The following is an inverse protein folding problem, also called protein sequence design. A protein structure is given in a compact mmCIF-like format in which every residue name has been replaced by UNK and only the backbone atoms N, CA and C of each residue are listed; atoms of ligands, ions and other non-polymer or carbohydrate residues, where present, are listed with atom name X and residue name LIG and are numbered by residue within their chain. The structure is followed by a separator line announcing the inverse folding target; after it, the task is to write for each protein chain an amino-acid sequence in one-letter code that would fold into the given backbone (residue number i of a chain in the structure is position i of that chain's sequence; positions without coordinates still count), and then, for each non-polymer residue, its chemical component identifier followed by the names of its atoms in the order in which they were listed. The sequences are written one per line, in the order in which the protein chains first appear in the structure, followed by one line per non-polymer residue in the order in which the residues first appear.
data_IF_254773715272
#
_entry.id   IF_254773715272
#
_cell.length_a   1.000
_cell.length_b   1.000
_cell.length_c   1.000
_cell.angle_alpha   90.00
_cell.angle_beta   90.00
_cell.angle_gamma   90.00
#
_symmetry.space_group_name_H-M   'P 1'
#
loop_
_entity.id
_entity.type
_entity.pdbx_description
1 polymer ?
#
# COMPACT_ATOMS: atom_id res chain seq x y z
N UNK A 1 -6.47 -22.86 14.83
CA UNK A 1 -7.27 -21.52 14.88
C UNK A 1 -7.95 -21.31 13.04
N UNK A 2 -8.98 -20.76 13.37
CA UNK A 2 -9.60 -20.22 12.11
C UNK A 2 -9.10 -18.98 12.17
N UNK A 3 -8.08 -18.16 11.48
CA UNK A 3 -8.15 -16.68 11.42
C UNK A 3 -8.28 -16.48 9.99
N UNK A 4 -8.45 -15.15 9.37
CA UNK A 4 -8.18 -14.72 8.15
C UNK A 4 -6.81 -13.92 7.71
N UNK A 5 -6.42 -14.02 6.80
CA UNK A 5 -5.62 -13.32 5.95
C UNK A 5 -5.45 -12.41 4.93
N UNK A 6 -4.99 -10.95 5.16
CA UNK A 6 -5.37 -10.20 4.07
C UNK A 6 -4.20 -9.96 3.76
N UNK A 7 -3.41 -9.94 2.18
CA UNK A 7 -2.65 -9.77 1.58
C UNK A 7 -2.20 -8.52 1.15
N UNK A 8 -3.15 -7.47 0.71
CA UNK A 8 -3.03 -5.98 0.99
C UNK A 8 -4.33 -5.14 1.51
N UNK A 9 -3.53 -4.61 2.30
CA UNK A 9 -4.14 -3.45 3.07
C UNK A 9 -3.41 -2.26 4.03
N UNK A 10 -3.92 -1.14 3.52
CA UNK A 10 -3.23 -0.02 4.47
C UNK A 10 -3.36 0.50 5.66
N UNK A 11 -2.82 -0.40 6.60
CA UNK A 11 -3.45 0.13 8.51
C UNK A 11 -3.05 1.35 8.59
N UNK A 12 -1.50 1.87 7.94
CA UNK A 12 -1.01 3.11 8.78
C UNK A 12 -1.35 4.45 7.85
N UNK A 13 -1.97 4.20 6.47
CA UNK A 13 -2.46 5.12 6.05
C UNK A 13 -3.22 6.51 6.23
N UNK A 14 -4.28 6.14 7.24
CA UNK A 14 -5.43 7.52 7.50
C UNK A 14 -4.63 7.39 9.18
N UNK A 15 -4.32 6.86 9.33
CA UNK A 15 -3.68 6.79 11.28
C UNK A 15 -1.93 7.93 11.38
N UNK A 16 -1.42 7.42 10.01
CA UNK A 16 0.06 7.76 9.93
C UNK A 16 -0.37 9.48 9.63
N UNK A 17 -1.33 9.49 8.10
CA UNK A 17 -1.63 11.04 7.66
C UNK A 17 -1.87 11.79 9.15
N UNK A 18 -3.03 11.80 9.94
CA UNK A 18 -3.73 12.13 11.30
C UNK A 18 -2.48 12.40 12.51
N UNK A 19 -1.68 11.58 12.46
CA UNK A 19 -0.40 11.96 13.21
C UNK A 19 0.98 13.19 13.03
N UNK A 20 0.38 13.80 11.68
CA UNK A 20 1.14 14.92 11.34
C UNK A 20 1.49 16.07 12.04
N UNK A 21 2.10 17.28 12.17
CA UNK A 21 3.18 16.88 12.10
C UNK A 21 4.19 15.77 12.52
N UNK A 22 3.74 15.23 14.20
CA UNK A 22 4.86 14.95 14.87
C UNK A 22 4.90 12.87 14.33
N UNK A 23 4.40 12.68 13.51
CA UNK A 23 4.57 11.48 12.87
C UNK A 23 4.37 10.06 14.12
N UNK A 24 3.58 10.31 14.82
CA UNK A 24 3.71 9.78 16.33
C UNK A 24 2.78 9.01 16.55
N UNK A 25 3.01 7.31 16.63
CA UNK A 25 1.75 6.46 16.65
C UNK A 25 1.57 6.37 18.20
N UNK A 26 0.17 6.95 18.22
CA UNK A 26 -0.22 6.78 19.49
C UNK A 26 -0.99 5.80 20.02
N UNK A 27 0.07 5.01 21.36
CA UNK A 27 -1.09 4.30 22.09
C UNK A 27 -2.05 3.92 22.19
N UNK A 28 -3.01 5.05 22.45
CA UNK A 28 -4.38 5.11 22.84
C UNK A 28 -4.65 5.32 21.63
N UNK A 29 -5.84 4.01 22.16
CA UNK A 29 -6.93 3.71 21.05
C UNK A 29 -7.61 4.36 20.44
N UNK A 30 -8.08 5.30 21.58
CA UNK A 30 -8.71 6.61 21.02
C UNK A 30 -8.58 7.76 20.11
N UNK A 31 -7.32 7.95 20.16
CA UNK A 31 -6.08 8.80 19.43
C UNK A 31 -6.54 8.25 17.86
N UNK A 32 -6.84 9.51 16.62
CA UNK A 32 -7.23 9.48 15.81
C UNK A 32 -5.48 9.22 15.14
N UNK A 33 -4.58 9.44 15.51
CA UNK A 33 -3.14 9.55 15.01
C UNK A 33 -2.58 7.71 15.80
N UNK A 34 -3.74 6.55 16.36
CA UNK A 34 -3.33 5.46 16.51
C UNK A 34 -3.51 4.63 15.53
N UNK A 35 -2.84 3.36 14.80
CA UNK A 35 -3.13 2.32 14.02
C UNK A 35 -4.10 1.51 14.49
N UNK A 36 -4.19 1.66 15.86
CA UNK A 36 -5.69 0.62 16.81
C UNK A 36 -7.10 1.76 16.81
N UNK A 37 -6.88 2.90 16.39
CA UNK A 37 -7.40 3.74 16.75
C UNK A 37 -8.81 2.97 15.58
N UNK A 38 -10.52 3.00 16.45
CA UNK A 38 -11.33 2.31 15.94
C UNK A 38 -12.42 2.71 15.18
N UNK A 39 -12.65 3.19 13.80
CA UNK A 39 -13.61 3.96 13.14
C UNK A 39 -15.09 3.72 12.78
N UNK A 40 -15.92 3.13 13.39
CA UNK A 40 -16.99 1.79 12.26
C UNK A 40 -17.98 2.89 11.49
N UNK A 41 -18.02 3.09 10.61
CA UNK A 41 -18.88 3.25 9.75
C UNK A 41 -20.21 3.66 10.68
N UNK A 42 -20.91 4.93 10.39
CA UNK A 42 -21.95 5.41 11.06
C UNK A 42 -23.02 5.44 10.14
N UNK A 43 -24.50 5.90 10.24
CA UNK A 43 -25.41 6.27 9.47
C UNK A 43 -24.82 6.88 8.10
N UNK A 44 -24.60 7.76 8.13
CA UNK A 44 -24.17 9.03 7.16
C UNK A 44 -22.95 8.48 6.12
N UNK A 45 -22.10 7.79 7.22
CA UNK A 45 -20.95 7.09 6.76
C UNK A 45 -21.18 6.15 5.21
N UNK A 46 -22.06 5.74 5.61
CA UNK A 46 -22.91 4.84 4.49
C UNK A 46 -23.44 5.34 3.39
N UNK A 47 -24.26 6.34 3.87
CA UNK A 47 -25.13 6.67 2.67
C UNK A 47 -24.12 7.80 2.22
N UNK A 48 -23.26 8.32 2.38
CA UNK A 48 -22.61 9.01 1.58
C UNK A 48 -21.56 7.97 0.71
N UNK A 49 -20.87 6.67 1.11
CA UNK A 49 -20.13 5.87 0.50
C UNK A 49 -21.54 5.44 -0.60
N UNK A 50 -22.65 4.94 -0.33
CA UNK A 50 -23.62 4.78 -1.17
C UNK A 50 -24.08 5.55 -2.73
N UNK A 51 -24.08 6.71 -2.12
CA UNK A 51 -24.18 7.89 -3.10
C UNK A 51 -23.18 8.30 -3.62
N UNK A 52 -21.65 8.29 -3.42
CA UNK A 52 -20.73 8.68 -3.75
C UNK A 52 -19.61 8.54 -3.96
N UNK A 53 -19.38 7.06 -3.50
CA UNK A 53 -18.31 6.02 -3.71
C UNK A 53 -17.51 6.45 -2.28
N UNK A 54 -17.37 7.54 -1.57
CA UNK A 54 -16.85 7.88 -0.61
C UNK A 54 -16.69 7.49 0.51
N UNK A 55 -15.94 6.65 0.88
CA UNK A 55 -15.51 5.57 2.38
C UNK A 55 -14.48 6.98 3.12
N UNK A 56 -15.23 7.43 4.26
CA UNK A 56 -14.76 8.10 5.21
C UNK A 56 -14.36 7.80 6.44
N UNK A 57 -14.56 6.61 6.73
CA UNK A 57 -14.49 5.47 8.18
C UNK A 57 -13.02 4.48 7.94
N UNK A 58 -12.38 4.37 8.82
CA UNK A 58 -11.28 3.14 8.69
C UNK A 58 -11.42 1.88 8.25
N UNK A 59 -11.44 1.08 7.58
CA UNK A 59 -11.73 -0.19 7.16
C UNK A 59 -10.65 -0.91 7.83
N UNK A 60 -9.04 -1.07 7.58
CA UNK A 60 -8.02 -1.27 7.75
C UNK A 60 -7.14 -1.32 8.94
N UNK A 61 -7.74 -0.63 9.98
CA UNK A 61 -6.98 -0.57 11.13
C UNK A 61 -7.24 -1.56 12.00
N UNK A 62 -6.04 -1.81 12.82
CA UNK A 62 -5.63 -3.24 13.44
C UNK A 62 -6.89 -3.26 14.92
N UNK A 63 -7.38 -2.59 14.90
CA UNK A 63 -8.37 -2.93 16.23
C UNK A 63 -9.99 -3.66 14.92
N UNK A 64 -9.96 -2.94 14.03
CA UNK A 64 -10.90 -3.50 13.31
C UNK A 64 -10.76 -5.28 12.35
N UNK A 65 -9.51 -5.39 12.09
CA UNK A 65 -8.61 -6.58 12.04
C UNK A 65 -8.62 -7.63 13.31
N UNK A 66 -8.56 -7.08 14.38
CA UNK A 66 -8.26 -8.11 15.64
C UNK A 66 -9.79 -8.39 16.24
N UNK A 67 -11.19 -7.62 15.74
CA UNK A 67 -12.27 -7.96 16.06
C UNK A 67 -12.51 -8.73 15.31
N UNK A 68 -12.14 -8.78 13.87
CA UNK A 68 -12.61 -9.88 12.42
C UNK A 68 -12.01 -10.67 12.84
N UNK A 69 -10.80 -10.59 13.72
CA UNK A 69 -10.35 -12.42 13.67
C UNK A 69 -9.35 -12.84 12.62
N UNK A 70 -8.62 -11.65 12.07
CA UNK A 70 -7.39 -11.31 11.22
C UNK A 70 -6.44 -11.83 12.03
N UNK A 71 -5.32 -12.94 11.58
CA UNK A 71 -3.73 -14.00 11.87
C UNK A 71 -3.07 -12.67 11.70
N UNK A 72 -3.16 -12.62 10.09
CA UNK A 72 -1.92 -12.63 8.61
C UNK A 72 -2.57 -11.11 8.40
N UNK A 73 -1.60 -10.14 8.42
CA UNK A 73 -1.79 -8.86 7.22
C UNK A 73 -0.53 -8.33 6.65
N UNK A 74 -0.57 -8.43 5.31
CA UNK A 74 0.11 -7.58 4.41
C UNK A 74 -0.03 -5.92 4.74
N UNK A 75 0.69 -5.51 5.71
CA UNK A 75 0.59 -3.92 5.47
C UNK A 75 1.43 -3.31 4.64
N UNK A 76 0.56 -3.15 3.76
CA UNK A 76 1.18 -2.12 2.09
C UNK A 76 1.05 -0.35 2.62
N UNK A 77 2.55 -0.29 3.18
CA UNK A 77 3.38 0.96 3.30
C UNK A 77 3.09 1.90 1.43
N UNK A 78 2.29 3.04 1.90
CA UNK A 78 1.99 3.89 0.96
C UNK A 78 2.36 4.98 1.01
N UNK A 79 3.19 5.81 0.57
CA UNK A 79 3.19 7.50 0.59
C UNK A 79 2.61 7.50 -0.67
N UNK A 80 1.53 8.89 -0.16
CA UNK A 80 -0.06 8.93 -0.69
C UNK A 80 0.98 10.09 -2.34
N UNK A 81 0.77 9.45 -3.05
CA UNK A 81 0.76 9.98 -4.48
C UNK A 81 0.64 11.60 -4.34
N UNK A 82 1.41 12.59 -4.92
CA UNK A 82 0.76 14.36 -5.05
C UNK A 82 -0.29 14.58 -5.99
N UNK A 83 -0.30 13.36 -7.31
CA UNK A 83 -1.27 13.49 -8.22
C UNK A 83 -2.75 13.72 -7.73
N UNK A 84 -2.66 13.08 -6.30
CA UNK A 84 -4.02 13.37 -6.05
C UNK A 84 -4.78 14.62 -5.23
N UNK A 85 -3.55 15.45 -5.14
CA UNK A 85 -4.02 16.43 -4.28
C UNK A 85 -3.58 18.09 -4.51
N UNK A 86 -2.75 17.44 -6.06
CA UNK A 86 -2.39 18.49 -7.00
C UNK A 86 -3.29 18.00 -8.60
N UNK A 87 -4.71 18.52 -8.30
CA UNK A 87 -5.39 18.38 -9.24
C UNK A 87 -6.02 19.74 -9.82
N UNK A 88 -7.31 19.37 -10.92
CA UNK A 88 -8.00 20.77 -11.43
C UNK A 88 -8.44 21.61 -10.62
N UNK A 89 -8.97 21.01 -9.57
CA UNK A 89 -9.25 21.91 -8.00
C UNK A 89 -8.55 22.69 -7.90
N UNK A 90 -7.39 22.81 -7.59
CA UNK A 90 -6.14 23.45 -7.18
C UNK A 90 -5.74 23.33 -5.61
N UNK A 91 -4.91 24.10 -5.02
CA UNK A 91 -4.72 24.31 -3.35
C UNK A 91 -5.00 25.25 -3.47
N UNK A 92 -5.41 25.52 -1.72
CA UNK A 92 -5.77 26.31 -0.36
C UNK A 92 -6.73 25.60 0.18
N UNK A 93 -7.04 26.43 1.09
CA UNK A 93 -7.52 25.91 2.48
C UNK A 93 -9.41 25.43 2.47
N UNK A 94 -9.72 25.52 1.13
CA UNK A 94 -10.80 25.21 1.05
C UNK A 94 -10.94 24.14 0.07
N UNK A 95 -10.11 23.86 -0.63
CA UNK A 95 -10.20 22.58 -1.16
C UNK A 95 -9.19 21.37 -0.47
N UNK A 96 -8.12 21.99 0.55
CA UNK A 96 -7.89 20.63 1.61
C UNK A 96 -8.55 20.41 2.44
N UNK A 97 -9.58 21.45 2.68
CA UNK A 97 -10.44 20.84 3.49
C UNK A 97 -11.88 20.21 2.85
N UNK A 98 -12.34 20.31 1.77
CA UNK A 98 -12.80 19.09 0.60
C UNK A 98 -12.07 17.81 0.91
N UNK A 99 -10.92 18.05 -0.01
CA UNK A 99 -9.91 16.65 -0.16
C UNK A 99 -10.20 15.87 1.54
N UNK A 100 -9.50 16.56 2.63
CA UNK A 100 -9.68 16.28 3.45
C UNK A 100 -11.24 15.04 3.89
N UNK A 101 -12.22 16.16 3.49
CA UNK A 101 -13.19 15.46 3.43
C UNK A 101 -13.88 14.15 3.18
N UNK A 102 -12.95 14.29 1.56
CA UNK A 102 -13.54 12.99 0.80
C UNK A 102 -12.08 11.85 1.47
N UNK A 103 -10.95 11.97 1.29
CA UNK A 103 -9.48 11.15 1.93
C UNK A 103 -9.72 10.85 3.52
N UNK A 104 -10.56 11.69 3.98
CA UNK A 104 -10.16 11.58 5.46
C UNK A 104 -8.44 10.90 6.30
N UNK A 105 -7.60 11.69 5.82
CA UNK A 105 -6.07 11.55 5.79
C UNK A 105 -5.68 12.29 6.37
N UNK A 106 -6.61 13.76 7.31
CA UNK A 106 -5.64 14.82 7.98
C UNK A 106 -5.09 16.06 7.00
N UNK A 107 -5.70 17.05 7.32
CA UNK A 107 -4.99 18.24 6.42
C UNK A 107 -3.52 18.80 6.80
N UNK A 108 -2.73 18.25 7.87
CA UNK A 108 -1.14 18.58 7.44
C UNK A 108 -0.67 17.46 6.51
N UNK A 109 -1.42 16.89 6.22
CA UNK A 109 -0.54 15.19 5.74
C UNK A 109 -1.34 15.48 4.39
N UNK A 110 -1.84 16.60 3.89
CA UNK A 110 -2.54 16.85 2.29
C UNK A 110 -1.44 18.23 2.35
N UNK A 111 -1.45 19.14 3.00
CA UNK A 111 -0.28 20.59 3.07
C UNK A 111 1.45 19.66 2.71
N UNK A 112 1.56 18.73 3.22
CA UNK A 112 2.73 17.63 3.44
C UNK A 112 2.90 17.18 1.67
N UNK A 113 1.86 16.66 1.13
CA UNK A 113 2.06 15.51 0.42
C UNK A 113 2.10 16.86 -0.84
N UNK A 114 0.90 18.02 -1.03
CA UNK A 114 0.91 18.88 -1.72
C UNK A 114 2.55 19.29 -1.77
N UNK A 115 3.31 19.91 -0.90
CA UNK A 115 4.65 20.38 -1.23
C UNK A 115 5.78 19.21 -1.23
N UNK A 116 5.42 18.26 -1.01
CA UNK A 116 6.29 16.42 -1.11
C UNK A 116 7.28 16.98 -2.07
N UNK A 117 8.45 16.97 -2.33
CA UNK A 117 9.73 16.88 -3.42
C UNK A 117 10.23 15.38 -3.05
N UNK A 118 9.71 14.92 -2.50
CA UNK A 118 10.99 13.36 -2.66
C UNK A 118 9.76 12.03 -1.75
N UNK A 119 9.29 11.27 -2.38
CA UNK A 119 8.77 10.27 -1.38
C UNK A 119 9.60 9.36 -1.00
N UNK A 120 10.64 9.43 -1.17
CA UNK A 120 11.17 8.32 -0.18
C UNK A 120 11.63 8.43 1.30
N UNK A 121 11.80 10.08 2.16
CA UNK A 121 12.21 9.82 3.33
C UNK A 121 10.44 9.30 3.96
N UNK A 122 9.40 9.74 3.11
CA UNK A 122 7.87 9.82 3.61
C UNK A 122 7.70 7.92 3.69
N UNK A 123 8.23 7.25 2.98
CA UNK A 123 8.64 6.05 2.96
C UNK A 123 8.96 5.50 4.05
N UNK A 124 10.11 5.43 4.44
CA UNK A 124 11.07 5.53 5.59
C UNK A 124 10.44 6.34 7.02
N UNK A 125 9.40 7.08 6.56
CA UNK A 125 8.67 7.60 8.23
C UNK A 125 7.56 6.72 8.27
N UNK A 126 6.85 6.45 6.89
CA UNK A 126 5.47 5.65 7.51
C UNK A 126 5.97 4.17 7.92
N UNK A 127 7.43 3.60 7.34
CA UNK A 127 7.64 2.25 8.13
C UNK A 127 8.38 2.33 9.41
N UNK A 128 8.83 3.60 10.30
CA UNK A 128 8.93 4.00 11.17
C UNK A 128 7.85 4.00 12.18
N UNK A 129 7.08 4.56 11.36
CA UNK A 129 5.81 4.55 12.18
C UNK A 129 5.12 3.31 12.65
N UNK A 130 4.96 2.27 11.60
CA UNK A 130 4.70 1.31 11.76
C UNK A 130 5.64 0.26 13.14
N UNK A 131 6.66 0.56 12.92
CA UNK A 131 7.04 -0.08 14.11
C UNK A 131 7.34 0.50 15.20
N UNK A 132 6.98 1.82 15.61
CA UNK A 132 6.62 2.28 16.83
C UNK A 132 6.05 1.51 17.69
N UNK A 133 5.02 0.85 17.70
CA UNK A 133 4.48 -0.11 18.55
C UNK A 133 4.49 -1.49 18.44
N UNK A 134 5.56 -2.11 17.13
CA UNK A 134 5.34 -3.44 17.07
C UNK A 134 5.94 -4.25 18.14
N UNK A 135 5.29 -5.45 18.79
CA UNK A 135 5.20 -6.22 19.68
C UNK A 135 4.39 -5.27 21.15
N UNK A 136 4.13 -4.29 21.01
CA UNK A 136 3.11 -3.41 22.11
C UNK A 136 1.93 -3.86 22.26
N UNK A 137 1.58 -3.84 23.62
CA UNK A 137 0.05 -4.31 23.59
C UNK A 137 -0.32 -3.34 24.26
N UNK A 138 -2.10 -3.32 23.65
CA UNK A 138 -3.07 -2.37 23.69
C UNK A 138 -4.22 -2.80 24.20
N UNK A 139 -5.19 -2.51 25.03
CA UNK A 139 -6.28 -2.84 25.42
C UNK A 139 -7.53 -2.65 24.47
N UNK A 140 -8.12 -2.68 23.77
CA UNK A 140 -9.39 -2.41 22.98
C UNK A 140 -10.68 -2.00 23.66
N UNK A 141 -11.75 -1.75 23.11
CA UNK A 141 -12.59 -1.74 23.23
C UNK A 141 -13.43 -2.79 24.14
N UNK A 142 -13.41 -3.91 23.62
CA UNK A 142 -13.95 -5.44 24.11
C UNK A 142 -13.19 -5.54 25.22
N UNK A 143 -12.16 -5.15 26.00
CA UNK A 143 -11.41 -5.02 27.21
C UNK A 143 -10.17 -6.46 27.11
N UNK A 144 -10.22 -6.97 25.66
CA UNK A 144 -9.15 -7.92 25.34
C UNK A 144 -7.93 -7.19 24.85
N UNK A 145 -6.89 -7.80 24.77
CA UNK A 145 -5.29 -7.02 24.51
C UNK A 145 -5.10 -7.79 23.31
N UNK A 146 -4.54 -7.27 22.22
CA UNK A 146 -4.41 -7.26 21.69
C UNK A 146 -3.00 -6.40 20.98
N UNK A 147 -2.47 -6.92 20.34
CA UNK A 147 -0.60 -6.79 19.45
C UNK A 147 -0.61 -6.94 18.23
N UNK A 148 0.29 -6.23 17.26
CA UNK A 148 0.61 -6.67 16.28
C UNK A 148 2.08 -6.92 16.10
N UNK A 149 2.89 -7.60 15.56
CA UNK A 149 4.05 -7.91 15.24
C UNK A 149 4.42 -7.99 14.34
N UNK A 150 5.57 -7.41 13.60
CA UNK A 150 6.04 -7.56 12.22
C UNK A 150 6.98 -8.86 12.66
N UNK A 151 6.75 -9.41 10.94
CA UNK A 151 7.51 -10.96 10.70
C UNK A 151 8.66 -10.76 9.65
N UNK A 152 9.43 -11.39 9.96
CA UNK A 152 10.86 -10.72 8.76
C UNK A 152 10.80 -12.34 8.05
N UNK A 153 10.05 -13.15 8.50
CA UNK A 153 9.80 -14.78 7.64
C UNK A 153 8.71 -15.41 7.84
N UNK A 154 8.84 -16.35 7.21
CA UNK A 154 7.45 -17.34 7.71
C UNK A 154 7.61 -17.90 9.07
N UNK A 155 8.89 -18.31 9.60
CA UNK A 155 9.00 -18.67 10.77
C UNK A 155 8.53 -17.96 12.05
N UNK A 156 8.75 -16.54 11.71
CA UNK A 156 7.86 -15.82 13.03
C UNK A 156 6.24 -15.73 12.63
N UNK A 157 6.21 -15.68 11.78
CA UNK A 157 4.74 -15.62 11.47
C UNK A 157 4.06 -17.23 12.42
N UNK A 158 4.55 -18.11 12.13
CA UNK A 158 4.13 -19.04 12.57
C UNK A 158 4.44 -18.71 14.13
N UNK A 159 5.28 -18.68 14.55
CA UNK A 159 5.95 -18.18 16.47
C UNK A 159 5.15 -17.25 16.33
N UNK A 160 4.46 -16.36 15.95
CA UNK A 160 3.30 -15.26 16.35
C UNK A 160 2.27 -15.88 16.58
N UNK A 161 1.66 -16.49 15.55
CA UNK A 161 0.79 -16.96 15.73
C UNK A 161 0.30 -18.22 17.02
N UNK A 162 1.41 -19.02 16.79
CA UNK A 162 1.20 -20.29 18.10
C UNK A 162 1.76 -19.63 18.99
N UNK A 163 1.76 -18.49 19.62
CA UNK A 163 1.76 -17.84 21.08
C UNK A 163 0.28 -17.97 21.54
N UNK A 164 -0.73 -17.75 20.70
CA UNK A 164 -2.33 -18.07 20.93
C UNK A 164 -2.17 -19.15 21.23
N UNK A 165 -1.84 -20.09 21.22
CA UNK A 165 -2.29 -21.66 21.58
C UNK A 165 -1.71 -21.74 23.11
N UNK A 166 -0.96 -21.10 23.42
CA UNK A 166 -0.33 -21.61 24.88
C UNK A 166 -1.60 -21.15 26.03
N UNK A 167 -1.23 -21.90 26.75
CA UNK A 167 -2.53 -21.17 28.06
C UNK A 167 -2.17 -19.90 28.91
N UNK A 168 -1.05 -19.25 28.12
CA UNK A 168 -0.46 -17.82 28.97
C UNK A 168 -0.99 -16.78 27.92
N UNK A 169 -2.32 -17.08 27.06
CA UNK A 169 -2.60 -15.88 26.39
C UNK A 169 -3.07 -14.63 27.08
N UNK A 170 -1.54 -13.75 26.72
CA UNK A 170 -1.55 -12.33 27.31
C UNK A 170 -2.37 -11.14 26.12
N UNK A 171 -1.94 -11.59 24.72
CA UNK A 171 -3.03 -10.48 23.87
C UNK A 171 -2.83 -11.66 22.87
N UNK A 172 -3.87 -11.00 21.71
CA UNK A 172 -4.64 -11.60 20.71
C UNK A 172 -3.36 -11.09 19.43
N UNK A 173 -2.47 -11.97 19.14
CA UNK A 173 -1.61 -11.29 18.44
C UNK A 173 -2.13 -11.10 16.30
N UNK A 174 -1.92 -10.49 15.82
CA UNK A 174 -1.58 -10.22 14.43
C UNK A 174 -0.17 -10.10 13.86
N UNK A 175 0.00 -11.20 12.77
CA UNK A 175 1.37 -11.26 12.29
C UNK A 175 1.19 -10.42 11.20
N UNK A 176 2.02 -9.24 11.47
CA UNK A 176 2.28 -8.34 10.08
C UNK A 176 3.48 -8.72 8.92
N UNK A 177 3.10 -8.49 7.77
CA UNK A 177 4.38 -8.41 6.92
C UNK A 177 4.23 -7.62 5.93
N UNK A 178 5.66 -6.58 5.53
CA UNK A 178 5.49 -5.82 5.28
C UNK A 178 5.45 -5.49 3.73
N UNK A 179 4.54 -4.92 3.02
CA UNK A 179 4.84 -4.65 1.48
C UNK A 179 4.90 -3.43 1.12
N UNK A 180 4.83 -2.86 -0.40
CA UNK A 180 5.00 -1.47 -0.68
C UNK A 180 4.17 -1.58 -2.07
N UNK A 181 3.15 0.16 -1.47
CA UNK A 181 2.62 0.04 -3.22
C UNK A 181 3.30 1.19 -4.25
N UNK A 182 3.70 1.08 -5.07
CA UNK A 182 3.98 2.20 -6.16
C UNK A 182 5.66 2.24 -6.02
N UNK A 183 5.80 2.47 -6.69
CA UNK A 183 7.60 2.06 -7.21
C UNK A 183 7.85 4.30 -7.01
N UNK A 184 7.17 4.79 -7.11
CA UNK A 184 7.43 5.79 -6.89
C UNK A 184 7.83 6.67 -5.60
N UNK A 185 7.92 5.27 -4.40
CA UNK A 185 8.19 5.62 -3.28
C UNK A 185 10.18 5.66 -3.20
N UNK A 186 10.73 5.49 -4.59
CA UNK A 186 11.84 5.42 -4.38
C UNK A 186 12.52 6.93 -4.89
N UNK A 187 11.87 7.86 -4.76
CA UNK A 187 12.02 9.16 -5.05
C UNK A 187 11.80 9.31 -6.82
N UNK A 188 10.48 9.08 -7.06
CA UNK A 188 10.82 9.19 -8.78
C UNK A 188 9.07 9.69 -8.85
N UNK A 189 8.71 10.39 -9.97
CA UNK A 189 7.47 10.27 -10.28
C UNK A 189 7.10 12.02 -10.21
N UNK A 190 7.57 12.94 -9.26
CA UNK A 190 6.64 14.53 -8.76
C UNK A 190 6.93 15.13 -9.99
N UNK A 191 8.01 15.23 -10.55
CA UNK A 191 7.67 16.33 -11.91
C UNK A 191 9.10 15.73 -12.63
N UNK A 192 8.19 14.50 -13.67
CA UNK A 192 9.03 13.54 -14.49
C UNK A 192 9.51 13.78 -16.18
N UNK A 193 8.71 15.29 -16.03
CA UNK A 193 9.01 16.07 -17.65
C UNK A 193 10.05 17.06 -16.92
N UNK A 194 10.12 17.68 -15.52
CA UNK A 194 11.33 18.80 -15.98
C UNK A 194 12.57 18.80 -14.92
N UNK A 195 12.49 17.73 -14.21
CA UNK A 195 13.16 17.18 -13.08
C UNK A 195 13.32 15.33 -12.98
N UNK A 196 13.86 15.08 -14.22
CA UNK A 196 13.45 13.29 -14.10
C UNK A 196 14.34 13.12 -12.70
N UNK A 197 13.89 11.68 -12.01
CA UNK A 197 14.68 10.54 -11.27
C UNK A 197 16.12 10.54 -11.80
N UNK A 198 17.08 10.45 -10.68
CA UNK A 198 18.36 10.43 -10.22
C UNK A 198 18.36 8.86 -10.20
N UNK A 199 18.59 8.33 -11.21
CA UNK A 199 18.97 6.66 -11.59
C UNK A 199 19.86 6.28 -10.40
N UNK A 200 20.96 6.69 -9.78
CA UNK A 200 22.11 6.18 -8.86
C UNK A 200 21.03 6.63 -7.59
N UNK A 201 20.09 7.60 -7.24
CA UNK A 201 19.30 8.00 -5.85
C UNK A 201 18.62 6.40 -6.07
N UNK A 202 18.04 6.79 -6.68
CA UNK A 202 16.39 5.71 -7.05
C UNK A 202 17.26 4.20 -6.68
N UNK A 203 18.24 3.56 -7.33
CA UNK A 203 18.72 2.11 -7.29
C UNK A 203 19.51 2.47 -5.75
N UNK A 204 19.98 3.19 -5.11
CA UNK A 204 20.30 3.55 -3.83
C UNK A 204 18.85 3.15 -3.02
N UNK A 205 17.97 4.14 -3.00
CA UNK A 205 16.91 3.62 -1.69
C UNK A 205 16.66 2.41 -2.35
N UNK A 206 16.07 1.66 -3.59
CA UNK A 206 16.19 -0.14 -3.33
C UNK A 206 16.85 -0.62 -2.30
N UNK A 207 18.34 -0.52 -2.65
CA UNK A 207 19.11 -1.23 -2.06
C UNK A 207 19.17 -0.76 0.10
N UNK A 208 18.49 0.49 0.33
CA UNK A 208 18.07 0.60 1.48
C UNK A 208 16.39 -0.03 2.06
N UNK A 209 16.09 -0.41 1.05
CA UNK A 209 14.83 -1.21 1.53
C UNK A 209 14.93 -2.23 1.37
N UNK A 210 15.51 -3.19 0.89
CA UNK A 210 16.22 -4.34 0.59
C UNK A 210 16.70 -4.90 2.17
N UNK A 211 17.30 -3.94 2.47
CA UNK A 211 18.22 -4.07 3.73
C UNK A 211 17.64 -3.63 5.05
N UNK A 212 16.44 -3.53 4.86
CA UNK A 212 15.18 -3.20 6.28
C UNK A 212 15.04 -4.43 7.17
N UNK A 213 15.67 -4.71 8.09
CA UNK A 213 14.76 -5.32 9.01
C UNK A 213 14.11 -6.37 9.05
N UNK A 214 12.89 -5.65 8.46
CA UNK A 214 11.45 -6.49 7.92
C UNK A 214 10.86 -5.88 6.62
N UNK A 215 12.06 -6.47 5.75
CA UNK A 215 12.12 -6.25 4.23
C UNK A 215 10.70 -6.47 3.82
N UNK A 216 10.25 -5.67 2.62
CA UNK A 216 8.46 -6.21 1.92
C UNK A 216 9.13 -7.62 1.51
N UNK A 217 7.75 -8.19 1.35
CA UNK A 217 7.83 -9.41 0.51
C UNK A 217 7.64 -9.37 -0.96
N UNK A 218 7.22 -8.01 -0.90
CA UNK A 218 6.54 -8.11 -2.32
C UNK A 218 5.93 -6.37 -2.65
N UNK A 219 5.99 -5.57 -3.81
CA UNK A 219 5.88 -4.59 -3.67
C UNK A 219 5.29 -4.55 -5.23
N UNK A 220 4.00 -3.45 -5.97
CA UNK A 220 3.54 -3.12 -6.99
C UNK A 220 4.55 -1.88 -7.59
N UNK A 221 5.23 -2.06 -8.83
CA UNK A 221 5.78 -1.28 -9.17
C UNK A 221 5.06 -0.12 -10.23
N UNK A 222 4.15 -0.46 -10.57
CA UNK A 222 2.71 0.84 -11.00
C UNK A 222 1.99 1.16 -9.77
N UNK A 223 1.29 2.31 -10.12
CA UNK A 223 0.27 2.83 -9.18
C UNK A 223 -0.70 3.48 -10.07
N UNK A 224 -1.09 4.84 -9.57
CA UNK A 224 -2.10 5.49 -10.18
C UNK A 224 -1.66 6.42 -11.34
N UNK A 225 0.09 6.78 -11.12
CA UNK A 225 0.45 8.01 -11.56
C UNK A 225 1.38 7.54 -12.09
N UNK A 226 1.91 8.07 -12.89
CA UNK A 226 3.38 7.60 -14.36
C UNK A 226 4.30 8.20 -13.13
N UNK A 227 5.32 7.09 -12.97
CA UNK A 227 6.63 7.27 -11.96
C UNK A 227 7.95 6.94 -12.37
N UNK A 228 7.84 7.10 -13.62
CA UNK A 228 9.59 6.97 -14.57
C UNK A 228 10.42 5.68 -14.60
N UNK A 229 8.76 4.58 -13.91
CA UNK A 229 9.72 3.20 -14.04
C UNK A 229 8.94 2.14 -14.70
N UNK A 230 7.68 2.54 -15.20
CA UNK A 230 6.46 1.63 -15.71
C UNK A 230 5.52 2.14 -16.33
N UNK A 231 4.57 1.85 -17.20
CA UNK A 231 3.37 2.36 -17.55
C UNK A 231 2.53 1.75 -16.61
N UNK A 232 1.66 2.27 -16.06
CA UNK A 232 0.39 1.66 -15.80
C UNK A 232 -0.96 1.95 -16.29
N UNK A 233 -1.98 0.90 -15.48
CA UNK A 233 -3.15 1.10 -16.06
C UNK A 233 -3.81 2.36 -16.03
N UNK A 234 -5.43 2.45 -16.54
CA UNK A 234 -6.37 3.22 -15.85
C UNK A 234 -6.91 2.76 -14.82
N UNK A 235 -6.69 3.23 -13.17
CA UNK A 235 -7.38 2.82 -12.65
C UNK A 235 -8.57 3.60 -11.30
N UNK A 236 -8.48 4.90 -11.36
CA UNK A 236 -9.41 6.00 -11.36
C UNK A 236 -10.90 5.88 -11.95
N UNK A 237 -11.93 6.32 -11.37
CA UNK A 237 -13.24 5.86 -11.90
C UNK A 237 -13.90 7.31 -10.63
N UNK A 238 -14.83 7.49 -11.41
CA UNK A 238 -15.88 8.61 -10.65
C UNK A 238 -15.11 10.00 -11.03
N UNK A 239 -15.03 10.93 -9.69
CA UNK A 239 -15.07 12.11 -9.47
C UNK A 239 -13.59 12.18 -9.36
N UNK A 240 -12.83 11.31 -9.03
CA UNK A 240 -11.96 11.26 -9.24
C UNK A 240 -11.00 10.90 -10.64
N UNK A 241 -11.30 10.38 -10.92
CA UNK A 241 -10.98 10.20 -12.64
C UNK A 241 -10.84 11.67 -13.46
N UNK A 242 -11.85 12.57 -12.73
CA UNK A 242 -12.26 13.12 -13.57
C UNK A 242 -11.55 14.92 -12.71
N UNK A 243 -11.33 14.89 -11.80
CA UNK A 243 -10.37 15.25 -10.76
C UNK A 243 -8.64 15.27 -11.24
N UNK A 244 -8.51 14.20 -11.59
CA UNK A 244 -7.15 14.30 -11.70
C UNK A 244 -6.58 13.69 -13.01
N UNK A 245 -5.27 13.48 -12.96
CA UNK A 245 -5.05 13.31 -14.53
C UNK A 245 -3.68 12.15 -14.62
N UNK A 246 -4.49 10.93 -15.28
CA UNK A 246 -3.91 9.61 -15.62
C UNK A 246 -2.95 9.28 -16.99
N UNK A 247 -3.08 10.87 -17.50
CA UNK A 247 -3.11 10.08 -19.09
C UNK A 247 -1.50 9.76 -19.31
N UNK A 248 -0.64 10.71 -18.72
CA UNK A 248 0.80 10.55 -18.86
C UNK A 248 1.31 9.09 -18.19
N UNK A 249 1.98 8.47 -19.20
CA UNK A 249 2.62 7.25 -18.97
C UNK A 249 1.49 6.12 -19.17
N UNK A 250 0.57 6.37 -19.11
CA UNK A 250 -0.60 5.23 -19.34
C UNK A 250 -0.31 4.39 -20.20
N UNK A 251 -0.51 2.97 -20.61
CA UNK A 251 -0.39 1.75 -21.22
C UNK A 251 0.75 1.75 -21.95
N UNK A 252 2.15 2.64 -20.72
CA UNK A 252 3.31 2.25 -21.37
C UNK A 252 3.80 1.24 -20.72
N UNK A 253 5.27 0.75 -21.16
CA UNK A 253 6.05 -0.08 -20.78
C UNK A 253 7.04 0.09 -19.76
N UNK A 254 8.02 -0.94 -19.37
CA UNK A 254 9.18 -0.10 -19.14
C UNK A 254 9.98 0.63 -19.50
N UNK A 255 10.26 1.18 -18.63
CA UNK A 255 11.70 2.43 -18.92
C UNK A 255 12.99 1.66 -18.46
N UNK A 256 13.89 2.26 -19.03
CA UNK A 256 15.45 1.45 -18.47
C UNK A 256 15.62 1.97 -17.01
N UNK A 257 15.47 3.10 -16.22
CA UNK A 257 15.12 3.23 -15.00
C UNK A 257 14.58 2.24 -14.57
N UNK A 258 13.27 1.82 -15.09
CA UNK A 258 12.27 0.78 -14.51
C UNK A 258 12.89 -1.05 -14.56
N UNK A 259 13.60 -0.98 -15.73
CA UNK A 259 14.23 -2.38 -16.03
C UNK A 259 15.17 -2.59 -14.72
N UNK A 260 16.34 -1.46 -14.40
CA UNK A 260 17.25 -1.76 -13.63
C UNK A 260 16.28 -1.50 -11.90
N UNK A 261 15.48 -0.94 -11.56
CA UNK A 261 14.92 -1.60 -10.56
C UNK A 261 14.31 -2.94 -10.39
N UNK A 262 13.61 -3.08 -11.14
CA UNK A 262 12.87 -4.66 -11.75
C UNK A 262 14.04 -5.52 -11.48
N UNK A 263 15.32 -5.16 -11.83
CA UNK A 263 16.50 -6.42 -11.40
C UNK A 263 17.34 -6.51 -10.69
N UNK A 264 17.32 -5.49 -9.61
CA UNK A 264 17.81 -4.79 -8.28
C UNK A 264 16.80 -5.79 -7.11
N UNK A 265 15.35 -5.32 -7.22
CA UNK A 265 14.15 -5.72 -6.75
C UNK A 265 14.38 -7.60 -6.65
N UNK A 266 14.28 -7.98 -8.19
CA UNK A 266 14.57 -9.46 -8.32
C UNK A 266 15.76 -10.15 -7.98
N UNK A 267 16.44 -9.58 -7.75
CA UNK A 267 17.97 -10.07 -7.93
C UNK A 267 18.40 -10.92 -6.39
N UNK A 268 18.77 -12.02 -5.90
CA UNK A 268 18.29 -12.88 -4.67
C UNK A 268 19.92 -12.94 -4.09
N UNK A 269 20.89 -12.77 -4.69
CA UNK A 269 22.65 -13.15 -4.63
C UNK A 269 22.64 -13.19 -2.74
N UNK A 270 21.78 -12.34 -2.16
CA UNK A 270 21.99 -12.25 -0.82
C UNK A 270 20.32 -12.66 -0.16
N UNK A 271 19.60 -13.60 -0.89
CA UNK A 271 18.08 -14.15 -0.27
C UNK A 271 17.84 -12.78 0.09
N UNK A 272 17.49 -11.26 -0.76
CA UNK A 272 17.11 -9.97 -0.27
C UNK A 272 16.25 -9.94 -1.43
N UNK A 273 15.67 -10.77 -2.30
CA UNK A 273 14.65 -10.70 -3.10
C UNK A 273 13.01 -9.79 -2.67
N UNK A 274 12.69 -9.10 -3.67
CA UNK A 274 11.26 -8.52 -3.72
C UNK A 274 10.41 -8.68 -4.30
N UNK A 275 9.65 -9.58 -4.39
CA UNK A 275 8.66 -10.06 -5.64
C UNK A 275 7.84 -8.42 -6.05
N UNK A 276 7.18 -8.79 -7.32
CA UNK A 276 6.64 -8.12 -8.12
C UNK A 276 5.39 -8.48 -7.98
N UNK A 277 4.27 -7.68 -7.61
CA UNK A 277 3.13 -7.66 -7.72
C UNK A 277 3.10 -6.41 -8.99
N UNK A 278 2.04 -7.50 -9.88
CA UNK A 278 1.83 -6.57 -11.36
C UNK A 278 0.78 -5.84 -11.05
N UNK A 279 -0.21 -5.87 -10.07
CA UNK A 279 -0.93 -4.57 -9.89
C UNK A 279 -0.86 -3.56 -10.39
N UNK A 280 -1.75 -2.92 -11.15
CA UNK A 280 -1.49 -1.32 -11.57
C UNK A 280 -0.98 -1.16 -13.04
N UNK A 281 -0.10 -2.15 -13.11
CA UNK A 281 0.43 -2.44 -14.54
C UNK A 281 -0.49 -1.97 -15.75
N UNK A 282 -0.10 -1.09 -16.55
CA UNK A 282 -0.34 -1.28 -18.08
C UNK A 282 -0.22 -2.86 -18.51
N UNK A 283 -0.57 -3.12 -19.80
CA UNK A 283 -0.93 -4.36 -19.83
C UNK A 283 0.71 -4.65 -20.85
N UNK A 284 1.20 -3.61 -21.27
CA UNK A 284 2.48 -3.57 -21.87
C UNK A 284 3.60 -3.76 -20.75
N UNK A 285 3.55 -3.03 -19.56
CA UNK A 285 4.65 -3.39 -19.02
C UNK A 285 4.74 -5.10 -18.23
N UNK A 286 2.75 -5.94 -18.03
CA UNK A 286 3.07 -7.03 -17.95
C UNK A 286 3.41 -7.99 -18.41
N UNK A 287 3.21 -7.28 -19.60
CA UNK A 287 3.94 -8.77 -21.07
C UNK A 287 5.55 -8.60 -21.01
N UNK A 288 6.32 -7.39 -21.18
CA UNK A 288 7.65 -6.89 -20.69
C UNK A 288 8.20 -8.24 -19.32
N UNK A 289 7.06 -8.16 -18.35
CA UNK A 289 7.75 -8.76 -17.26
C UNK A 289 7.41 -9.88 -17.25
N UNK A 290 6.36 -10.32 -17.73
CA UNK A 290 6.08 -11.95 -18.24
C UNK A 290 7.55 -12.24 -18.88
N UNK A 291 7.71 -11.48 -20.12
CA UNK A 291 8.44 -11.95 -21.04
C UNK A 291 10.15 -12.07 -20.44
N UNK A 292 10.59 -11.46 -19.26
CA UNK A 292 11.60 -11.05 -18.46
C UNK A 292 11.58 -12.22 -17.73
N UNK A 293 10.70 -12.86 -17.27
CA UNK A 293 10.31 -14.01 -16.23
C UNK A 293 10.84 -15.32 -17.08
N UNK A 294 10.13 -15.35 -18.44
CA UNK A 294 11.01 -16.31 -18.88
C UNK A 294 12.00 -16.43 -19.72
N UNK A 295 13.06 -15.33 -19.86
CA UNK A 295 14.07 -15.17 -20.58
C UNK A 295 15.00 -15.14 -19.33
N UNK A 296 15.03 -14.07 -18.57
CA UNK A 296 16.42 -13.78 -18.07
C UNK A 296 16.05 -14.84 -16.08
N UNK A 297 15.01 -15.16 -16.03
CA UNK A 297 14.74 -15.70 -14.81
C UNK A 297 14.13 -17.07 -14.55
N UNK A 298 14.37 -17.91 -15.99
CA UNK A 298 13.63 -18.70 -16.15
C UNK A 298 14.14 -20.30 -15.53
N UNK A 299 14.87 -20.02 -14.27
CA UNK A 299 15.58 -21.37 -13.44
C UNK A 299 15.35 -21.20 -12.13
N UNK A 300 14.14 -19.68 -11.85
CA UNK A 300 14.51 -19.27 -10.54
C UNK A 300 12.50 -19.63 -9.75
N UNK A 301 11.78 -19.90 -10.47
CA UNK A 301 10.56 -20.28 -10.04
C UNK A 301 9.99 -19.03 -9.25
N UNK A 302 9.96 -17.16 -9.62
CA UNK A 302 9.85 -16.51 -8.99
C UNK A 302 8.07 -16.47 -9.39
N UNK A 303 7.00 -16.59 -8.37
CA UNK A 303 5.82 -16.20 -8.05
C UNK A 303 5.53 -15.12 -9.01
N UNK A 304 4.12 -14.71 -9.77
CA UNK A 304 3.50 -13.49 -9.97
C UNK A 304 2.56 -13.26 -9.13
N UNK A 305 2.62 -12.19 -8.36
CA UNK A 305 1.50 -11.81 -7.52
C UNK A 305 0.65 -10.67 -8.39
N UNK A 306 -0.76 -10.56 -7.66
CA UNK A 306 -1.66 -10.02 -8.06
C UNK A 306 -2.38 -9.78 -6.69
N UNK A 307 -2.00 -9.01 -5.52
CA UNK A 307 -2.11 -8.70 -4.34
C UNK A 307 -3.83 -8.11 -4.77
N UNK A 308 -4.27 -7.54 -5.20
CA UNK A 308 -6.01 -7.00 -5.36
C UNK A 308 -6.30 -6.99 -6.71
N UNK A 309 -7.71 -7.06 -7.12
CA UNK A 309 -8.34 -6.91 -8.15
C UNK A 309 -9.41 -6.78 -8.58
N UNK A 310 -10.07 -6.99 -9.54
CA UNK A 310 -11.38 -7.61 -9.72
C UNK A 310 -11.17 -8.39 -10.65
N UNK A 311 -12.07 -9.84 -10.82
CA UNK A 311 -12.09 -10.77 -11.86
C UNK A 311 -12.95 -10.23 -12.97
N UNK A 312 -12.24 -9.72 -14.16
CA UNK A 312 -13.08 -9.94 -15.13
C UNK A 312 -14.23 -10.43 -15.95
N UNK A 313 -15.57 -10.23 -15.59
CA UNK A 313 -16.17 -11.05 -16.03
C UNK A 313 -17.52 -12.22 -14.75
N UNK A 314 -17.12 -11.82 -13.90
CA UNK A 314 -17.99 -12.25 -12.19
C UNK A 314 -19.23 -10.80 -11.89
N UNK A 315 -20.32 -11.31 -12.58
CA UNK A 315 -21.21 -9.90 -12.27
C UNK A 315 -22.28 -10.96 -11.77
N UNK A 316 -23.01 -10.69 -10.57
CA UNK A 316 -23.99 -11.57 -10.07
C UNK A 316 -23.67 -13.14 -9.79
N UNK A 317 -22.74 -13.48 -9.40
CA UNK A 317 -22.44 -15.49 -9.68
C UNK A 317 -22.46 -15.76 -11.19
N UNK A 318 -22.58 -15.10 -11.71
CA UNK A 318 -22.44 -15.50 -13.33
C UNK A 318 -20.91 -15.17 -13.85
N UNK A 319 -20.71 -16.33 -14.41
CA UNK A 319 -19.29 -15.79 -15.00
C UNK A 319 -19.23 -15.27 -16.53
N UNK A 320 -18.79 -14.39 -16.60
CA UNK A 320 -19.10 -13.88 -17.89
C UNK A 320 -18.22 -13.69 -18.71
N UNK A 321 -18.46 -14.45 -19.99
CA UNK A 321 -17.18 -14.85 -20.55
C UNK A 321 -16.80 -13.99 -21.70
N UNK A 322 -16.13 -12.40 -22.45
CA UNK A 322 -16.99 -11.92 -23.45
C UNK A 322 -16.18 -12.75 -24.10
N UNK A 323 -16.18 -13.14 -25.20
CA UNK A 323 -15.79 -13.65 -26.67
C UNK A 323 -14.24 -13.53 -26.76
N UNK A 324 -13.51 -14.74 -26.05
CA UNK A 324 -12.42 -15.43 -26.33
C UNK A 324 -11.56 -14.57 -26.18
N UNK A 325 -11.17 -13.38 -25.50
CA UNK A 325 -9.81 -12.84 -24.87
C UNK A 325 -10.11 -12.60 -22.76
N UNK A 326 -8.78 -13.33 -22.74
CA UNK A 326 -8.56 -13.13 -21.24
C UNK A 326 -7.92 -11.42 -20.57
N UNK A 327 -9.02 -10.60 -20.57
CA UNK A 327 -8.16 -9.26 -20.00
C UNK A 327 -7.83 -9.64 -18.61
N UNK A 328 -6.58 -9.71 -18.17
CA UNK A 328 -6.53 -9.49 -17.00
C UNK A 328 -6.01 -7.74 -16.94
N UNK A 329 -7.38 -7.13 -15.62
CA UNK A 329 -6.93 -5.72 -15.79
C UNK A 329 -6.10 -5.39 -14.77
#
# INVERSE_FOLDING_TARGET
MNYFADIHSHPTMKSYGHSFPSQQNSKNPLSNSSIWYYDPPNFFDKLIDLLGGIVKYRQSNFSAMGFGNTGIVFATLYPIERGFFDNKLGTGDFNDMLLNFITSVGKNRIDFIQSITDYFPDLENEYNYLKQLDGTTVKLADRAQYQYVIAKNATDVDIILNKDTIADKRANSIAVIVSIEGGHVFGTGIHPETNPANPVYVLNNVDKVKNWSHRPVFMSLAHHFYNELCGHAQSLTGIVRKATNQQYGMNEGFTQLGRDVLNKLLDNSENKRILIDIKHMSRKSRLEYFSLLDTRYINEDIPVIISHGAVYGQCNGQLYVPSGRYQFL
#
